data_IF_031849058332
#
_entry.id   IF_031849058332
#
_cell.length_a   1.000
_cell.length_b   1.000
_cell.length_c   1.000
_cell.angle_alpha   90.00
_cell.angle_beta   90.00
_cell.angle_gamma   90.00
#
_symmetry.space_group_name_H-M   'P 1'
#
loop_
_entity.id
_entity.type
_entity.pdbx_description
1 polymer ?
#
# COMPACT_ATOMS: atom_id res chain seq x y z
N UNK A 1 4.56 -13.64 7.00
CA UNK A 1 5.32 -13.55 7.92
C UNK A 1 6.80 -12.57 8.33
N UNK A 2 6.73 -10.91 8.93
CA UNK A 2 7.55 -10.82 9.04
C UNK A 2 8.78 -11.43 9.85
N UNK A 3 10.01 -11.71 9.67
CA UNK A 3 10.98 -12.45 10.85
C UNK A 3 11.16 -11.18 11.95
N UNK A 4 11.12 -11.75 13.03
CA UNK A 4 12.04 -10.76 14.22
C UNK A 4 13.11 -11.00 14.16
N UNK A 5 14.44 -10.37 13.56
CA UNK A 5 15.28 -10.67 13.95
C UNK A 5 15.56 -10.21 15.27
N UNK A 6 16.17 -11.30 16.02
CA UNK A 6 16.84 -10.79 17.48
C UNK A 6 18.31 -11.51 17.45
N UNK A 7 19.24 -10.09 17.56
CA UNK A 7 20.76 -10.00 18.06
C UNK A 7 20.74 -11.16 19.10
N UNK A 8 22.00 -12.12 19.05
CA UNK A 8 22.10 -12.77 20.47
C UNK A 8 23.76 -11.75 21.17
N UNK A 9 23.06 -10.31 21.27
CA UNK A 9 23.46 -9.52 22.54
C UNK A 9 23.14 -9.33 23.34
N UNK A 10 23.21 -8.83 24.39
CA UNK A 10 22.65 -8.73 25.94
C UNK A 10 22.04 -7.35 25.72
N UNK A 11 20.97 -7.73 26.31
CA UNK A 11 19.73 -6.63 26.48
C UNK A 11 19.23 -5.73 26.12
N UNK A 12 20.86 -4.71 26.00
CA UNK A 12 21.00 -3.48 25.29
C UNK A 12 21.51 -3.06 23.92
N UNK A 13 21.40 -4.44 23.17
CA UNK A 13 21.98 -3.92 22.23
C UNK A 13 21.07 -4.38 20.74
N UNK A 14 19.60 -3.54 20.66
CA UNK A 14 18.56 -3.94 19.83
C UNK A 14 18.77 -2.91 18.07
N UNK A 15 19.77 -2.41 18.15
CA UNK A 15 20.25 -1.67 17.15
C UNK A 15 21.60 -2.23 16.47
N UNK A 16 21.76 -2.93 15.31
CA UNK A 16 22.76 -3.63 14.71
C UNK A 16 22.87 -2.64 13.97
N UNK A 17 23.96 -1.69 14.35
CA UNK A 17 25.00 -0.70 14.00
C UNK A 17 26.38 -1.36 13.17
N UNK A 18 26.08 -0.88 11.87
CA UNK A 18 27.13 -1.37 10.89
C UNK A 18 28.54 -1.24 11.11
N UNK A 19 28.82 -0.02 12.30
CA UNK A 19 30.12 0.21 13.13
C UNK A 19 30.35 -0.42 13.97
N UNK A 20 29.85 -1.34 14.86
CA UNK A 20 30.28 -2.66 15.79
C UNK A 20 30.65 -3.85 15.18
N UNK A 21 30.40 -4.31 14.11
CA UNK A 21 30.66 -5.61 13.33
C UNK A 21 31.86 -5.22 12.54
N UNK A 22 32.86 -5.89 12.73
CA UNK A 22 34.04 -6.16 11.12
C UNK A 22 33.01 -7.04 10.06
N UNK A 23 34.07 -6.89 9.32
CA UNK A 23 33.52 -7.13 7.82
C UNK A 23 33.42 -8.36 7.92
N UNK A 24 34.83 -9.31 8.64
CA UNK A 24 34.92 -10.87 8.58
C UNK A 24 34.42 -11.63 10.27
N UNK A 25 33.65 -10.79 10.60
CA UNK A 25 32.99 -11.70 11.79
C UNK A 25 31.58 -12.44 11.20
N UNK A 26 31.99 -13.56 12.24
CA UNK A 26 31.04 -14.71 11.91
C UNK A 26 29.86 -13.94 12.24
N UNK A 27 28.06 -13.87 12.02
CA UNK A 27 27.22 -13.67 12.67
C UNK A 27 26.17 -14.78 12.47
N UNK A 28 25.71 -15.10 14.00
CA UNK A 28 24.39 -16.19 13.55
C UNK A 28 23.22 -14.66 14.14
N UNK A 29 21.94 -15.35 12.79
CA UNK A 29 20.57 -14.79 13.01
C UNK A 29 19.91 -15.61 13.17
N UNK A 30 19.28 -15.46 14.30
CA UNK A 30 18.04 -16.11 14.79
C UNK A 30 16.65 -15.65 13.97
N UNK A 31 16.42 -16.61 13.15
CA UNK A 31 15.37 -16.62 12.11
C UNK A 31 14.03 -16.71 12.40
N UNK A 32 13.77 -16.98 13.97
CA UNK A 32 12.52 -17.63 14.56
C UNK A 32 12.62 -18.18 16.16
N UNK A 33 12.13 -17.54 17.15
CA UNK A 33 11.66 -18.67 18.05
C UNK A 33 10.22 -18.99 17.96
N UNK A 34 9.98 -20.34 18.42
CA UNK A 34 9.31 -21.14 18.60
C UNK A 34 8.85 -21.04 20.04
N UNK A 35 7.54 -20.84 20.46
CA UNK A 35 6.86 -20.61 21.74
C UNK A 35 5.83 -21.24 21.49
N UNK A 36 5.52 -22.16 23.10
CA UNK A 36 4.49 -23.54 23.23
C UNK A 36 3.58 -21.95 23.83
N UNK A 37 2.09 -22.73 24.04
CA UNK A 37 1.07 -22.13 24.62
C UNK A 37 1.84 -21.28 26.23
N UNK A 38 2.59 -22.00 26.79
CA UNK A 38 3.14 -21.16 28.00
C UNK A 38 4.00 -19.98 27.64
N UNK A 39 3.96 -19.58 26.50
CA UNK A 39 5.28 -18.64 26.05
C UNK A 39 7.08 -19.14 26.31
N UNK A 40 6.93 -21.08 26.54
CA UNK A 40 8.43 -21.29 27.12
C UNK A 40 8.52 -21.69 25.26
N UNK A 41 10.32 -21.56 25.19
CA UNK A 41 10.88 -21.43 24.11
C UNK A 41 10.79 -23.02 23.58
N UNK A 42 9.95 -23.62 22.60
CA UNK A 42 10.28 -24.99 22.32
C UNK A 42 11.23 -25.23 21.24
N UNK A 43 11.69 -24.00 20.17
CA UNK A 43 12.54 -24.08 19.25
C UNK A 43 12.94 -23.01 18.53
N UNK A 44 13.90 -22.84 17.85
CA UNK A 44 14.63 -21.84 17.21
C UNK A 44 15.31 -21.88 15.95
N UNK A 45 15.14 -21.58 14.94
CA UNK A 45 15.63 -21.60 13.61
C UNK A 45 17.15 -20.62 13.87
N UNK A 46 18.17 -21.23 13.39
CA UNK A 46 19.52 -19.97 13.44
C UNK A 46 20.21 -20.18 11.75
N UNK A 47 20.33 -19.02 11.48
CA UNK A 47 21.29 -19.13 10.17
C UNK A 47 22.12 -18.45 10.35
N UNK A 48 23.62 -19.03 9.89
CA UNK A 48 24.81 -18.86 10.04
C UNK A 48 25.54 -18.11 8.37
N UNK A 49 26.33 -16.73 8.86
CA UNK A 49 26.83 -16.25 7.63
C UNK A 49 28.44 -15.94 8.47
N UNK A 50 28.85 -16.75 7.02
CA UNK A 50 30.42 -16.94 6.97
C UNK A 50 30.77 -15.07 7.86
N UNK A 51 30.31 -13.92 6.86
CA UNK A 51 30.69 -12.98 7.16
C UNK A 51 29.52 -11.56 7.62
N UNK A 52 29.85 -10.60 7.71
CA UNK A 52 28.87 -9.80 8.39
C UNK A 52 27.98 -8.78 6.36
N UNK A 53 29.53 -9.01 5.36
CA UNK A 53 28.87 -8.92 4.26
C UNK A 53 27.92 -9.77 3.62
N UNK A 54 28.30 -11.05 4.12
CA UNK A 54 27.43 -12.16 3.47
C UNK A 54 25.53 -11.69 3.77
N UNK A 55 25.79 -11.34 5.54
CA UNK A 55 24.50 -11.68 6.36
C UNK A 55 23.60 -10.26 5.87
N UNK A 56 24.27 -9.31 5.36
CA UNK A 56 23.99 -7.61 5.34
C UNK A 56 23.53 -7.67 3.01
N UNK A 57 24.17 -8.50 2.79
CA UNK A 57 23.92 -8.54 1.14
C UNK A 57 22.39 -9.55 1.88
N UNK A 58 22.59 -10.52 2.06
CA UNK A 58 20.89 -11.67 2.18
C UNK A 58 20.01 -10.49 2.39
N UNK A 59 20.17 -9.84 3.48
CA UNK A 59 19.01 -8.95 4.31
C UNK A 59 18.84 -8.08 2.95
N UNK A 60 19.64 -7.18 2.56
CA UNK A 60 19.36 -6.56 1.10
C UNK A 60 18.33 -7.27 0.27
N UNK A 61 19.17 -7.98 -0.15
CA UNK A 61 18.48 -9.23 -1.49
C UNK A 61 16.93 -9.28 -1.17
N UNK A 62 16.69 -9.81 0.31
CA UNK A 62 15.50 -10.49 0.72
C UNK A 62 14.65 -8.92 1.11
N UNK A 63 14.70 -7.72 0.78
CA UNK A 63 13.75 -6.85 0.98
C UNK A 63 13.44 -5.77 -0.25
N UNK A 64 14.84 -6.09 -1.15
CA UNK A 64 14.48 -6.30 -2.80
C UNK A 64 13.20 -7.13 -3.14
N UNK A 65 13.70 -8.28 -2.97
CA UNK A 65 11.91 -9.17 -3.17
C UNK A 65 11.25 -8.87 -2.68
N UNK A 66 11.07 -8.66 -1.61
CA UNK A 66 9.50 -8.24 -0.82
C UNK A 66 9.28 -6.85 -1.20
N UNK A 67 10.02 -6.03 -1.74
CA UNK A 67 9.44 -5.06 -2.45
C UNK A 67 8.73 -5.20 -3.69
N UNK A 68 9.61 -5.73 -4.59
CA UNK A 68 9.23 -6.99 -5.61
C UNK A 68 7.66 -7.02 -5.88
N UNK A 69 7.49 -8.06 -4.38
CA UNK A 69 6.35 -8.64 -4.62
C UNK A 69 5.42 -7.88 -4.50
N UNK A 70 5.76 -7.06 -3.58
CA UNK A 70 4.54 -5.67 -2.87
C UNK A 70 4.44 -5.06 -4.53
N UNK A 71 5.03 -4.68 -5.06
CA UNK A 71 4.76 -3.89 -6.20
C UNK A 71 4.17 -3.93 -7.28
N UNK A 72 4.82 -5.39 -7.37
CA UNK A 72 4.28 -6.79 -8.46
C UNK A 72 2.05 -6.64 -8.23
N UNK A 73 2.00 -7.18 -7.18
CA UNK A 73 0.52 -7.68 -6.40
C UNK A 73 -0.19 -6.10 -6.54
N UNK A 74 0.03 -4.98 -6.51
CA UNK A 74 -0.31 -4.04 -6.30
C UNK A 74 -0.73 -3.42 -7.64
N UNK A 75 0.67 -3.72 -8.42
CA UNK A 75 0.22 -3.80 -10.36
C UNK A 75 -0.90 -4.30 -11.06
N UNK A 76 -0.82 -6.16 -10.35
CA UNK A 76 -2.00 -6.65 -10.34
C UNK A 76 -3.36 -6.38 -10.23
N UNK A 77 -3.65 -5.87 -8.88
CA UNK A 77 -4.77 -5.80 -8.63
C UNK A 77 -5.34 -4.10 -9.35
N UNK A 78 -4.44 -3.48 -9.74
CA UNK A 78 -4.39 -2.37 -10.46
C UNK A 78 -5.04 -2.77 -11.65
N UNK A 79 -4.55 -3.32 -12.50
CA UNK A 79 -4.69 -4.00 -13.60
C UNK A 79 -6.39 -4.72 -13.73
N UNK A 80 -6.79 -5.41 -12.54
CA UNK A 80 -8.00 -6.09 -12.09
C UNK A 80 -9.01 -5.00 -12.49
N UNK A 81 -8.98 -4.09 -11.37
CA UNK A 81 -9.85 -3.06 -11.02
C UNK A 81 -9.76 -1.73 -12.47
N UNK A 82 -8.91 -1.76 -13.13
CA UNK A 82 -8.57 -1.24 -14.71
C UNK A 82 -9.25 -2.05 -15.60
N UNK A 83 -9.10 -3.23 -15.79
CA UNK A 83 -10.12 -4.23 -16.78
C UNK A 83 -11.64 -4.29 -16.41
N UNK A 84 -12.32 -4.18 -15.33
CA UNK A 84 -13.68 -4.30 -14.58
C UNK A 84 -13.90 -2.70 -14.91
N UNK A 85 -13.48 -1.70 -14.57
CA UNK A 85 -13.88 -0.25 -14.35
C UNK A 85 -14.12 0.18 -16.35
N UNK A 86 -13.01 -0.27 -16.83
CA UNK A 86 -13.20 -0.20 -18.04
C UNK A 86 -14.00 -0.80 -19.09
N UNK A 87 -14.30 -2.09 -18.86
CA UNK A 87 -15.55 -2.45 -19.40
C UNK A 87 -16.69 -2.23 -19.32
N UNK A 88 -16.67 -1.72 -17.85
CA UNK A 88 -18.54 -0.61 -17.18
C UNK A 88 -18.37 0.41 -17.93
N UNK A 89 -17.51 1.36 -17.19
CA UNK A 89 -17.46 2.82 -17.74
C UNK A 89 -16.86 3.28 -18.87
N UNK A 90 -16.34 2.49 -19.64
CA UNK A 90 -15.49 2.62 -20.87
C UNK A 90 -13.76 3.46 -20.23
N UNK A 91 -13.16 3.68 -21.08
CA UNK A 91 -11.52 3.92 -20.97
C UNK A 91 -11.60 5.50 -20.59
N UNK A 92 -11.92 6.12 -21.54
CA UNK A 92 -12.36 8.16 -20.99
C UNK A 92 -12.67 8.23 -19.26
N UNK A 93 -13.79 7.40 -18.98
CA UNK A 93 -13.99 7.58 -17.63
C UNK A 93 -13.18 6.99 -16.73
N UNK A 94 -12.52 5.81 -16.64
CA UNK A 94 -11.78 5.20 -16.19
C UNK A 94 -10.10 6.85 -15.93
N UNK A 95 -9.79 6.53 -17.30
CA UNK A 95 -8.61 7.38 -17.35
C UNK A 95 -9.00 9.20 -16.54
N UNK A 96 -9.84 9.25 -16.80
CA UNK A 96 -10.60 10.69 -15.80
C UNK A 96 -10.11 10.48 -14.63
N UNK A 97 -10.59 9.37 -13.80
CA UNK A 97 -10.63 8.95 -12.44
C UNK A 97 -9.16 9.01 -11.67
N UNK A 98 -8.01 8.15 -12.91
CA UNK A 98 -6.72 8.21 -12.66
C UNK A 98 -6.13 9.53 -13.18
N UNK A 99 -6.58 10.24 -13.50
CA UNK A 99 -5.81 11.35 -13.66
C UNK A 99 -6.21 12.46 -12.58
N UNK A 100 -7.15 11.83 -11.44
CA UNK A 100 -8.28 13.17 -10.89
C UNK A 100 -9.02 14.25 -11.59
N UNK A 101 -9.13 13.63 -12.62
CA UNK A 101 -10.28 14.87 -13.45
C UNK A 101 -11.32 14.53 -14.25
N UNK A 102 -11.82 14.23 -13.51
CA UNK A 102 -13.82 13.74 -13.19
C UNK A 102 -14.27 15.06 -14.43
N UNK A 103 -14.95 14.86 -15.06
CA UNK A 103 -15.67 15.33 -15.98
C UNK A 103 -17.24 15.47 -16.05
N UNK A 104 -18.07 16.55 -16.69
CA UNK A 104 -19.65 16.84 -16.42
C UNK A 104 -19.69 15.87 -17.74
N UNK A 105 -20.66 14.87 -17.53
CA UNK A 105 -21.50 13.68 -18.04
C UNK A 105 -20.96 12.44 -17.84
N UNK A 106 -19.76 12.34 -16.73
CA UNK A 106 -19.28 10.86 -16.68
C UNK A 106 -19.96 10.21 -16.21
N UNK A 107 -20.31 9.13 -15.76
CA UNK A 107 -21.07 8.00 -14.91
C UNK A 107 -20.83 8.37 -13.99
N UNK A 108 -22.11 8.19 -13.21
CA UNK A 108 -22.02 8.40 -11.28
C UNK A 108 -21.41 7.17 -10.68
N UNK A 109 -21.51 5.54 -11.55
CA UNK A 109 -21.22 4.46 -10.94
C UNK A 109 -19.91 4.53 -11.01
N UNK A 110 -18.72 5.04 -12.33
CA UNK A 110 -17.45 4.88 -11.53
C UNK A 110 -16.88 5.84 -10.53
N UNK A 111 -17.34 6.85 -10.48
CA UNK A 111 -17.27 8.13 -9.59
C UNK A 111 -17.15 7.16 -7.76
N UNK A 112 -18.58 6.36 -7.84
CA UNK A 112 -18.74 5.46 -6.47
C UNK A 112 -17.65 4.26 -6.62
N UNK A 113 -17.45 3.68 -7.15
CA UNK A 113 -17.07 2.31 -7.50
C UNK A 113 -15.17 2.33 -7.97
N UNK A 114 -14.37 3.71 -8.42
CA UNK A 114 -13.24 3.93 -8.36
C UNK A 114 -12.64 3.86 -7.05
N UNK A 115 -11.42 2.45 -7.63
CA UNK A 115 -10.42 2.67 -6.39
C UNK A 115 -8.93 2.85 -6.28
N UNK A 116 -8.61 3.63 -5.66
CA UNK A 116 -7.02 4.22 -5.75
C UNK A 116 -6.11 2.50 -4.88
N UNK A 117 -5.30 2.02 -5.83
CA UNK A 117 -4.30 1.23 -5.07
C UNK A 117 -3.35 1.98 -4.90
N UNK A 118 -2.81 1.57 -3.61
CA UNK A 118 -1.50 1.64 -2.75
C UNK A 118 -1.00 0.57 -2.28
N UNK A 119 0.35 -0.10 -2.46
CA UNK A 119 0.99 -1.12 -2.40
C UNK A 119 0.02 -2.36 -2.35
N UNK A 120 -0.56 -3.14 -0.89
CA UNK A 120 -1.27 -3.97 -0.73
C UNK A 120 -2.81 -3.60 -0.64
N UNK A 121 -3.07 -2.45 -0.41
CA UNK A 121 -3.95 -1.72 -0.01
C UNK A 121 -5.00 -1.05 -1.54
N UNK A 122 -6.11 -1.43 -1.52
CA UNK A 122 -6.98 -0.70 -2.07
C UNK A 122 -8.17 0.23 -1.38
N UNK A 123 -8.82 1.37 -1.77
CA UNK A 123 -9.56 1.76 -1.21
C UNK A 123 -10.39 2.80 -2.09
N UNK A 124 -11.25 3.26 -1.53
CA UNK A 124 -12.42 4.04 -2.72
C UNK A 124 -12.01 5.36 -2.21
N UNK A 125 -12.00 6.21 -3.85
CA UNK A 125 -11.43 7.75 -3.94
C UNK A 125 -12.34 8.36 -3.08
N UNK A 126 -13.70 8.37 -3.57
CA UNK A 126 -14.75 9.47 -3.53
C UNK A 126 -16.16 8.53 -2.63
N UNK A 127 -16.61 8.88 -1.25
CA UNK A 127 -17.61 8.24 -0.94
C UNK A 127 -19.09 9.05 -0.84
N UNK A 128 -20.30 8.28 -1.08
CA UNK A 128 -21.42 9.52 -1.20
C UNK A 128 -21.43 9.66 0.00
N UNK A 129 -22.18 11.12 0.29
CA UNK A 129 -22.01 11.63 1.89
C UNK A 129 -23.79 12.08 1.92
N UNK A 130 -24.26 12.68 1.09
CA UNK A 130 -25.75 13.32 1.27
C UNK A 130 -26.51 13.71 -0.22
N UNK A 131 -27.53 14.02 -0.22
CA UNK A 131 -28.99 14.55 -0.93
C UNK A 131 -28.81 15.84 -0.74
N UNK A 132 -28.32 16.81 -1.85
CA UNK A 132 -28.54 18.17 -1.89
C UNK A 132 -28.89 18.37 -2.87
N UNK A 133 -30.21 19.40 -2.77
CA UNK A 133 -30.55 19.74 -4.04
C UNK A 133 -30.98 18.92 -5.16
N UNK A 134 -31.24 17.39 -4.70
CA UNK A 134 -31.70 16.62 -5.97
C UNK A 134 -30.29 16.49 -6.98
N UNK A 135 -29.17 16.60 -5.97
CA UNK A 135 -27.66 16.08 -6.31
C UNK A 135 -27.21 15.18 -5.48
N UNK A 136 -26.53 13.78 -5.75
CA UNK A 136 -26.55 13.51 -5.06
C UNK A 136 -24.94 14.07 -4.90
N UNK A 137 -24.16 13.80 -3.73
CA UNK A 137 -23.23 14.61 -3.37
C UNK A 137 -21.58 13.53 -2.84
N UNK A 138 -20.81 13.42 -3.61
CA UNK A 138 -19.27 12.34 -3.18
C UNK A 138 -18.34 13.53 -2.91
N UNK A 139 -17.67 13.37 -1.68
CA UNK A 139 -16.73 14.02 -0.87
C UNK A 139 -15.17 12.91 -0.96
N UNK A 140 -14.13 13.51 -1.10
CA UNK A 140 -13.07 12.43 -1.46
C UNK A 140 -12.89 11.99 0.44
N UNK A 141 -12.27 10.75 0.20
CA UNK A 141 -11.99 9.66 1.37
C UNK A 141 -11.11 10.38 1.92
N UNK A 142 -10.96 10.36 3.80
CA UNK A 142 -9.60 10.61 4.13
C UNK A 142 -8.73 10.29 3.44
N UNK A 143 -8.73 9.03 3.03
CA UNK A 143 -7.35 7.87 2.50
C UNK A 143 -6.78 8.55 1.84
N UNK A 144 -8.23 9.16 0.55
CA UNK A 144 -7.46 9.15 -0.64
C UNK A 144 -6.93 10.87 -0.50
N UNK A 145 -7.74 12.10 0.38
CA UNK A 145 -6.93 13.46 0.02
C UNK A 145 -5.84 13.00 0.84
N UNK A 146 -5.31 12.36 1.81
CA UNK A 146 -3.85 12.49 2.26
C UNK A 146 -3.03 12.09 1.03
N UNK A 147 -3.49 10.65 0.49
CA UNK A 147 -2.92 10.37 -0.43
C UNK A 147 -2.41 11.15 -1.77
N UNK A 148 -3.65 11.91 -2.34
CA UNK A 148 -3.56 13.17 -3.27
C UNK A 148 -2.40 14.56 -3.05
N UNK A 149 -2.45 14.47 -1.64
CA UNK A 149 -1.77 15.79 -0.94
C UNK A 149 -0.55 15.49 -0.76
N UNK A 150 -0.18 14.16 -0.61
CA UNK A 150 1.19 13.59 -0.56
C UNK A 150 2.33 13.78 -1.71
N UNK A 151 1.07 13.41 -2.64
CA UNK A 151 1.94 13.71 -4.25
C UNK A 151 1.65 15.00 -5.30
N UNK A 152 1.20 16.30 -4.78
CA UNK A 152 0.90 17.17 -4.51
C UNK A 152 0.24 17.49 -5.77
N UNK A 153 -0.95 16.18 -5.82
CA UNK A 153 -2.06 16.24 -6.74
C UNK A 153 -2.89 16.78 -6.35
N UNK A 154 -3.87 17.34 -8.13
CA UNK A 154 -4.94 18.66 -7.77
C UNK A 154 -5.80 17.69 -8.09
N UNK A 155 -7.08 17.45 -6.71
CA UNK A 155 -8.41 16.60 -7.23
C UNK A 155 -9.70 17.50 -6.34
N UNK A 156 -10.34 17.04 -6.97
CA UNK A 156 -12.29 17.45 -6.86
C UNK A 156 -12.35 17.40 -5.21
N UNK A 157 -13.02 18.64 -4.39
CA UNK A 157 -13.08 19.31 -3.03
C UNK A 157 -14.67 17.94 -3.31
N UNK A 158 -15.48 17.83 -4.13
CA UNK A 158 -16.64 17.58 -4.16
C UNK A 158 -16.50 17.05 -5.88
N UNK A 159 -17.70 16.15 -6.06
CA UNK A 159 -18.47 15.76 -7.34
C UNK A 159 -20.08 15.37 -6.87
N UNK A 160 -20.59 16.11 -7.58
CA UNK A 160 -21.96 16.47 -7.39
C UNK A 160 -22.72 15.37 -8.96
N UNK A 161 -23.77 14.91 -8.68
CA UNK A 161 -24.29 13.70 -9.65
C UNK A 161 -25.69 13.73 -9.47
N UNK A 162 -26.64 13.76 -10.97
CA UNK A 162 -27.56 13.90 -10.89
C UNK A 162 -28.11 12.97 -12.32
N UNK A 163 -29.21 12.16 -11.81
CA UNK A 163 -29.50 11.32 -13.11
C UNK A 163 -28.57 10.28 -13.32
N UNK A 164 -27.78 9.67 -12.19
CA UNK A 164 -26.69 8.73 -12.73
C UNK A 164 -25.15 9.55 -13.44
N UNK A 165 -25.41 10.56 -13.65
CA UNK A 165 -24.57 11.25 -14.22
C UNK A 165 -23.59 12.79 -13.30
N UNK A 166 -22.18 12.60 -13.72
CA UNK A 166 -21.20 13.92 -13.18
C UNK A 166 -22.56 15.06 -13.53
N UNK A 167 -22.81 16.31 -12.48
CA UNK A 167 -23.29 17.04 -13.00
C UNK A 167 -22.62 18.73 -12.63
N UNK A 168 -22.14 18.27 -11.54
CA UNK A 168 -21.15 19.69 -11.22
C UNK A 168 -19.86 19.00 -10.30
N UNK A 169 -18.59 19.81 -10.65
CA UNK A 169 -17.47 19.39 -9.58
C UNK A 169 -16.92 20.59 -8.79
N UNK A 170 -16.77 20.50 -7.94
CA UNK A 170 -15.98 21.59 -7.47
C UNK A 170 -14.43 21.21 -6.64
N UNK A 171 -13.60 22.46 -7.29
CA UNK A 171 -12.10 22.29 -6.93
C UNK A 171 -11.60 22.59 -5.52
#
# INVERSE_FOLDING_TARGET
>A
MLGIFKYAGTKDDYSFTPKTAKENDKLELYVGIYLNKNGEKVGEKCIQYDSFAQAYNAEVKAGQIAEKKIKNAARNKHAQIEKVLVQKYGRKAFDAMEDFRPYIGMPEGIVREYKLVMKDVNFIAYGFVRVENGYKVYLPTRLFAMTASYINARFPRAIYTKNGKVAAIKW
#
